data_IF_739234403628
#
_entry.id   IF_739234403628
#
_cell.length_a   1.000
_cell.length_b   1.000
_cell.length_c   1.000
_cell.angle_alpha   90.00
_cell.angle_beta   90.00
_cell.angle_gamma   90.00
#
_symmetry.space_group_name_H-M   'P 1'
#
loop_
_entity.id
_entity.type
_entity.pdbx_description
1 polymer ?
#
# COMPACT_ATOMS: atom_id res chain seq x y z
N UNK A 1 20.85 6.40 13.87
CA UNK A 1 19.93 6.87 13.56
C UNK A 1 19.56 8.82 14.26
N UNK A 2 18.92 9.45 13.40
CA UNK A 2 19.00 10.78 13.86
C UNK A 2 17.63 11.16 14.84
N UNK A 3 17.47 12.36 15.67
CA UNK A 3 16.93 12.56 16.54
C UNK A 3 16.54 13.86 16.72
N UNK A 4 15.89 14.65 16.78
CA UNK A 4 15.27 15.66 17.50
C UNK A 4 15.12 16.29 18.92
N UNK A 5 15.47 17.47 19.04
CA UNK A 5 15.43 18.19 20.06
C UNK A 5 14.63 19.43 19.53
N UNK A 6 13.78 19.98 20.36
CA UNK A 6 13.08 21.75 19.95
C UNK A 6 13.42 22.22 21.31
N UNK A 7 13.75 23.48 21.24
CA UNK A 7 13.96 24.74 21.77
C UNK A 7 11.93 25.44 22.33
N UNK A 8 11.71 25.12 23.61
CA UNK A 8 9.61 26.05 23.61
C UNK A 8 10.25 27.02 24.38
N UNK A 9 9.67 28.11 23.80
CA UNK A 9 9.70 29.43 25.12
C UNK A 9 8.61 30.01 25.23
N UNK A 10 7.90 30.06 26.45
CA UNK A 10 7.44 31.21 26.95
C UNK A 10 7.52 31.44 28.37
N UNK A 11 8.30 30.19 29.30
CA UNK A 11 8.28 30.43 30.89
C UNK A 11 9.71 29.35 30.84
N UNK A 12 10.12 28.77 29.90
CA UNK A 12 11.49 27.47 30.46
C UNK A 12 12.40 27.93 29.32
N UNK A 13 13.32 28.25 29.32
CA UNK A 13 14.62 27.62 28.41
C UNK A 13 15.04 26.42 28.26
N UNK A 14 14.31 25.10 28.10
CA UNK A 14 14.49 24.05 27.88
C UNK A 14 14.67 22.95 26.70
N UNK A 15 15.38 22.71 26.18
CA UNK A 15 15.41 21.63 24.72
C UNK A 15 14.36 20.14 25.64
N UNK A 16 13.25 19.80 24.94
CA UNK A 16 12.40 18.80 25.27
C UNK A 16 12.91 17.83 23.57
N UNK A 17 12.73 16.41 24.14
CA UNK A 17 12.29 15.36 22.86
C UNK A 17 11.14 15.60 22.07
N UNK A 18 11.64 16.05 21.07
CA UNK A 18 9.88 16.11 20.34
C UNK A 18 9.50 13.89 19.96
N UNK A 19 7.82 14.57 20.52
CA UNK A 19 7.04 13.56 20.69
C UNK A 19 5.52 13.34 19.58
N UNK A 20 4.94 12.34 19.16
CA UNK A 20 4.13 12.74 18.01
C UNK A 20 3.25 14.06 18.07
N UNK A 21 2.98 14.87 18.94
CA UNK A 21 1.76 15.81 18.37
C UNK A 21 2.77 16.77 19.20
N UNK A 22 2.96 17.84 18.72
CA UNK A 22 3.99 19.23 19.32
C UNK A 22 3.55 19.61 20.26
N UNK A 23 2.53 19.19 21.23
CA UNK A 23 2.01 19.83 22.47
C UNK A 23 1.49 18.33 22.68
N UNK A 24 1.74 17.71 23.26
CA UNK A 24 1.21 16.76 24.89
C UNK A 24 1.30 18.35 25.84
N UNK A 25 1.83 19.11 25.45
CA UNK A 25 1.44 20.77 26.37
C UNK A 25 0.78 21.27 26.79
N UNK A 26 -0.24 20.82 27.03
CA UNK A 26 -0.99 21.45 28.10
C UNK A 26 -1.67 20.23 29.70
N UNK A 27 -1.10 19.39 28.93
CA UNK A 27 -1.47 18.06 30.09
C UNK A 27 -0.35 17.54 31.12
N UNK A 28 -0.14 17.81 32.21
CA UNK A 28 0.28 17.15 33.19
C UNK A 28 0.41 15.52 32.91
N UNK A 29 0.66 14.53 32.09
CA UNK A 29 1.56 13.30 32.67
C UNK A 29 2.24 13.18 31.60
N UNK A 30 3.62 12.08 32.27
CA UNK A 30 4.74 11.85 31.22
C UNK A 30 4.39 10.39 30.69
N UNK A 31 5.03 10.04 29.22
CA UNK A 31 6.41 9.61 28.39
C UNK A 31 6.45 10.16 27.32
N UNK A 32 7.34 11.02 27.50
CA UNK A 32 8.34 11.40 26.48
C UNK A 32 8.58 10.19 25.36
N UNK A 33 7.63 9.88 24.22
CA UNK A 33 8.07 8.82 23.36
C UNK A 33 8.96 9.85 22.01
N UNK A 34 10.45 9.75 22.20
CA UNK A 34 11.80 10.28 21.43
C UNK A 34 11.53 9.74 19.84
N UNK A 35 10.95 10.45 18.77
CA UNK A 35 11.49 9.82 17.70
C UNK A 35 12.26 10.02 16.87
N UNK A 36 12.64 8.80 16.35
CA UNK A 36 14.10 8.56 15.69
C UNK A 36 13.98 9.13 14.10
N UNK A 37 14.45 9.31 13.41
CA UNK A 37 14.71 9.28 12.20
C UNK A 37 15.78 8.64 11.35
N UNK A 38 15.61 7.84 9.73
CA UNK A 38 16.86 6.41 9.51
C UNK A 38 17.96 8.36 8.78
N UNK A 39 16.85 9.11 8.00
CA UNK A 39 17.71 10.16 6.96
C UNK A 39 17.17 11.69 7.21
N UNK A 40 18.10 12.52 7.00
CA UNK A 40 18.30 13.57 7.48
C UNK A 40 16.82 14.48 6.42
N UNK A 41 16.78 14.17 5.05
CA UNK A 41 15.17 14.72 4.55
C UNK A 41 14.21 14.40 4.90
N UNK A 42 14.21 13.18 6.01
CA UNK A 42 12.98 12.79 6.80
C UNK A 42 12.43 13.53 7.81
N UNK A 43 14.07 13.96 8.66
CA UNK A 43 13.78 15.25 9.94
C UNK A 43 13.71 16.71 8.84
N UNK A 44 14.46 17.21 7.97
CA UNK A 44 14.16 18.53 7.17
C UNK A 44 12.50 18.54 7.06
N UNK A 45 11.99 17.74 6.09
CA UNK A 45 10.39 17.67 5.74
C UNK A 45 9.22 17.90 7.34
N UNK A 46 10.04 16.88 8.36
CA UNK A 46 9.16 17.38 9.45
C UNK A 46 9.21 18.93 10.13
N UNK A 47 10.64 19.53 10.12
CA UNK A 47 10.65 20.74 10.33
C UNK A 47 10.12 22.08 9.28
N UNK A 48 9.67 21.43 8.06
CA UNK A 48 9.00 22.57 7.30
C UNK A 48 7.90 22.12 7.71
N UNK A 49 7.19 21.14 7.84
CA UNK A 49 5.76 20.94 8.07
C UNK A 49 5.37 21.74 9.56
N UNK A 50 6.56 21.45 10.64
CA UNK A 50 6.24 21.97 11.88
C UNK A 50 6.20 23.52 12.05
N UNK A 51 7.16 23.99 11.46
CA UNK A 51 7.37 25.94 11.43
C UNK A 51 5.98 26.36 10.54
N UNK A 52 5.35 25.15 9.38
CA UNK A 52 4.35 25.91 8.79
C UNK A 52 2.99 25.37 10.01
N UNK A 53 3.53 24.50 10.96
CA UNK A 53 2.03 25.07 11.80
C UNK A 53 2.15 25.46 12.91
N UNK A 54 3.19 25.88 13.15
CA UNK A 54 3.48 27.20 14.38
C UNK A 54 4.59 27.67 14.32
N UNK A 55 4.06 29.35 13.76
CA UNK A 55 4.64 30.59 13.24
C UNK A 55 5.66 30.81 14.31
N UNK A 56 5.21 30.74 15.24
CA UNK A 56 6.74 30.83 16.79
C UNK A 56 7.69 30.23 16.38
N UNK A 57 7.53 29.23 15.50
CA UNK A 57 9.12 27.79 15.67
C UNK A 57 9.77 28.70 14.66
N UNK A 58 11.00 28.37 14.52
CA UNK A 58 12.02 29.32 13.86
C UNK A 58 13.24 27.87 13.27
N UNK A 59 13.34 27.92 12.42
CA UNK A 59 14.96 26.48 12.15
C UNK A 59 15.65 26.66 13.31
N UNK A 60 15.74 27.80 14.16
CA UNK A 60 16.82 27.62 15.19
C UNK A 60 16.29 27.35 16.31
N UNK A 61 15.23 26.89 16.51
CA UNK A 61 14.10 26.41 17.56
C UNK A 61 14.63 24.80 17.48
N UNK A 62 15.45 23.94 16.41
CA UNK A 62 15.19 22.32 16.51
C UNK A 62 16.74 22.32 16.36
N UNK A 63 17.18 21.37 17.35
CA UNK A 63 18.46 20.43 17.28
C UNK A 63 18.46 19.13 16.75
N UNK A 64 19.30 18.87 15.85
CA UNK A 64 19.35 17.06 15.38
C UNK A 64 20.38 16.87 15.74
N UNK A 65 20.10 15.44 16.52
CA UNK A 65 21.27 14.70 17.07
C UNK A 65 21.30 13.49 16.63
N UNK A 66 22.54 12.95 16.25
CA UNK A 66 23.30 11.67 15.86
C UNK A 66 23.31 11.78 14.47
N UNK A 67 24.08 10.26 13.85
CA UNK A 67 24.40 10.45 12.14
C UNK A 67 23.31 9.85 11.22
N UNK A 68 23.39 10.16 10.64
CA UNK A 68 22.24 9.37 8.94
C UNK A 68 22.81 8.35 8.92
N UNK A 69 21.52 7.46 8.83
CA UNK A 69 21.65 6.08 8.37
C UNK A 69 21.54 6.44 7.01
N UNK A 70 22.37 5.66 6.26
CA UNK A 70 22.08 5.48 4.58
C UNK A 70 20.25 4.57 4.86
N UNK A 71 19.71 5.24 3.88
CA UNK A 71 18.60 5.02 3.43
C UNK A 71 18.80 2.93 3.08
N UNK A 72 18.37 2.30 3.49
CA UNK A 72 18.40 1.11 3.05
C UNK A 72 17.23 0.97 1.87
N UNK A 73 17.50 0.63 1.22
CA UNK A 73 16.56 -0.07 -0.10
C UNK A 73 16.07 -0.72 0.25
N UNK A 74 14.68 -1.16 0.68
CA UNK A 74 14.38 -2.37 0.48
C UNK A 74 14.87 -3.17 -0.32
N UNK A 75 15.73 -4.08 -0.34
CA UNK A 75 16.33 -5.15 -0.30
C UNK A 75 15.48 -6.25 -0.96
N UNK A 76 13.88 -5.76 -0.94
CA UNK A 76 13.20 -6.66 -1.76
C UNK A 76 13.49 -7.11 -3.32
N UNK A 77 14.57 -7.98 -3.70
CA UNK A 77 14.75 -7.76 -5.16
C UNK A 77 13.87 -8.41 -6.02
N UNK A 78 12.75 -9.06 -5.27
CA UNK A 78 11.56 -9.75 -6.38
C UNK A 78 10.74 -8.71 -6.89
N UNK A 79 10.83 -7.47 -6.77
CA UNK A 79 9.52 -6.63 -7.01
C UNK A 79 10.40 -5.70 -8.24
N UNK A 80 11.86 -5.49 -8.08
CA UNK A 80 12.24 -5.20 -9.26
C UNK A 80 12.30 -5.41 -11.04
N UNK A 81 11.98 -6.72 -11.32
CA UNK A 81 11.71 -7.52 -12.10
C UNK A 81 10.60 -7.63 -12.57
N UNK A 82 9.48 -7.58 -11.63
CA UNK A 82 7.87 -7.96 -12.12
C UNK A 82 7.83 -6.55 -12.73
N UNK A 83 7.32 -6.98 -14.18
CA UNK A 83 7.09 -6.34 -15.66
C UNK A 83 5.31 -6.88 -15.24
N UNK A 84 4.69 -5.32 -15.42
CA UNK A 84 2.98 -5.76 -15.53
C UNK A 84 2.60 -3.95 -15.88
N UNK A 85 2.11 -4.42 -17.08
CA UNK A 85 0.99 -3.62 -18.38
C UNK A 85 0.22 -2.89 -18.25
N UNK A 86 -0.58 -2.32 -18.69
CA UNK A 86 -1.55 -1.66 -18.85
C UNK A 86 -2.54 -2.86 -20.03
N UNK A 87 -3.58 -3.08 -19.68
CA UNK A 87 -4.09 -4.21 -19.83
C UNK A 87 -4.17 -5.67 -19.46
N UNK A 88 -2.96 -5.79 -18.63
CA UNK A 88 -2.62 -6.74 -18.27
C UNK A 88 -3.83 -6.94 -17.03
N UNK A 89 -3.99 -8.76 -16.68
CA UNK A 89 -5.63 -9.28 -15.94
C UNK A 89 -5.24 -9.89 -14.82
N UNK A 90 -5.23 -9.46 -13.35
CA UNK A 90 -5.12 -9.86 -12.33
C UNK A 90 -6.24 -10.77 -12.32
N UNK A 91 -6.69 -12.10 -11.35
CA UNK A 91 -7.24 -13.20 -10.64
C UNK A 91 -7.20 -12.96 -9.03
N UNK A 92 -8.69 -12.82 -8.81
CA UNK A 92 -8.56 -13.28 -7.26
C UNK A 92 -9.87 -14.19 -6.82
N UNK A 93 -9.28 -15.29 -6.74
CA UNK A 93 -10.24 -16.30 -5.69
C UNK A 93 -10.46 -16.15 -4.62
N UNK A 94 -11.59 -15.80 -3.71
CA UNK A 94 -11.98 -16.02 -2.72
C UNK A 94 -13.08 -17.01 -2.14
N UNK A 95 -13.35 -16.59 -1.09
CA UNK A 95 -14.65 -17.57 -0.30
C UNK A 95 -14.65 -18.17 0.86
N UNK A 96 -15.46 -18.54 1.68
CA UNK A 96 -15.69 -19.33 2.86
C UNK A 96 -16.27 -20.39 2.54
N UNK A 97 -18.00 -20.20 2.07
CA UNK A 97 -18.41 -21.44 2.13
C UNK A 97 -18.49 -21.82 0.82
N UNK A 98 -18.34 -20.32 0.04
CA UNK A 98 -18.61 -20.14 -1.78
C UNK A 98 -17.36 -20.04 -2.59
N UNK A 99 -17.10 -20.13 -3.54
CA UNK A 99 -15.59 -19.62 -4.19
C UNK A 99 -16.34 -18.93 -5.09
N UNK A 100 -15.90 -18.03 -4.97
CA UNK A 100 -15.80 -16.02 -6.01
C UNK A 100 -14.59 -15.76 -6.74
N UNK A 101 -14.95 -15.64 -8.06
CA UNK A 101 -13.64 -15.17 -9.11
C UNK A 101 -13.83 -14.06 -8.80
N UNK A 102 -12.93 -12.53 -8.72
CA UNK A 102 -13.10 -11.69 -9.24
C UNK A 102 -11.78 -11.46 -10.44
N UNK A 103 -11.78 -10.55 -11.63
CA UNK A 103 -11.10 -10.40 -12.87
C UNK A 103 -10.90 -8.90 -12.52
N UNK A 104 -9.25 -8.28 -12.43
CA UNK A 104 -9.26 -6.63 -12.69
C UNK A 104 -8.38 -6.26 -13.73
N UNK A 105 -8.64 -5.90 -14.57
CA UNK A 105 -7.62 -5.16 -15.63
C UNK A 105 -7.06 -4.13 -15.45
N UNK A 106 -5.91 -3.90 -15.47
CA UNK A 106 -4.76 -2.68 -15.51
C UNK A 106 -5.27 -1.69 -16.04
N UNK A 107 -5.50 0.07 -15.53
CA UNK A 107 -5.89 0.65 -16.57
C UNK A 107 -5.00 2.04 -15.89
N UNK A 108 -3.97 1.45 -15.65
CA UNK A 108 -2.55 2.75 -15.57
C UNK A 108 -1.14 2.17 -14.59
N UNK A 109 -0.18 2.12 -14.62
CA UNK A 109 0.80 1.48 -14.28
C UNK A 109 1.57 3.31 -13.88
N UNK A 110 2.14 3.16 -12.35
CA UNK A 110 2.89 4.37 -11.97
C UNK A 110 4.10 4.52 -12.55
N UNK A 111 4.52 5.89 -12.41
CA UNK A 111 5.58 5.93 -13.11
C UNK A 111 7.21 4.90 -12.75
N UNK A 112 6.90 4.74 -11.49
CA UNK A 112 8.03 3.39 -10.64
C UNK A 112 7.60 2.08 -11.12
N UNK A 113 6.49 2.08 -11.46
CA UNK A 113 6.26 0.39 -11.83
C UNK A 113 5.62 -0.67 -10.68
N UNK A 114 5.99 0.47 -9.67
CA UNK A 114 5.50 -0.19 -8.06
C UNK A 114 4.33 -0.29 -7.55
N UNK A 115 3.49 0.40 -8.37
CA UNK A 115 1.92 0.56 -7.99
C UNK A 115 1.28 0.47 -9.40
N UNK A 116 0.12 0.35 -9.17
CA UNK A 116 -1.31 0.38 -10.77
C UNK A 116 -2.41 1.08 -10.30
N UNK A 117 -3.18 1.53 -10.97
CA UNK A 117 -4.39 1.57 -11.13
C UNK A 117 -5.37 -0.08 -11.88
N UNK A 118 -6.11 -0.40 -11.16
CA UNK A 118 -6.66 -1.20 -11.50
C UNK A 118 -9.07 -1.22 -11.52
N UNK A 119 -9.33 -1.70 -12.62
CA UNK A 119 -10.93 -2.14 -12.68
C UNK A 119 -11.25 -3.46 -13.26
N UNK A 120 -12.53 -3.23 -12.11
CA UNK A 120 -12.89 -4.75 -12.42
C UNK A 120 -13.31 -5.03 -13.49
N UNK A 121 -13.81 -6.62 -13.93
CA UNK A 121 -13.90 -6.78 -15.29
C UNK A 121 -15.41 -7.54 -14.86
N UNK A 122 -16.33 -7.24 -16.07
CA UNK A 122 -17.29 -8.20 -15.94
C UNK A 122 -16.75 -10.19 -17.10
N UNK A 123 -17.40 -10.99 -15.79
CA UNK A 123 -16.88 -12.26 -16.53
C UNK A 123 -18.56 -12.79 -17.28
N UNK A 124 -18.19 -14.00 -17.72
CA UNK A 124 -18.81 -14.69 -18.75
C UNK A 124 -18.91 -16.30 -18.03
N UNK A 125 -19.68 -16.81 -17.73
CA UNK A 125 -19.58 -18.24 -17.88
C UNK A 125 -19.53 -19.15 -18.66
N UNK A 126 -18.40 -20.00 -18.66
CA UNK A 126 -17.98 -20.82 -20.03
C UNK A 126 -18.08 -22.07 -19.49
N UNK A 127 -18.52 -22.64 -18.51
CA UNK A 127 -19.03 -23.88 -18.81
C UNK A 127 -19.46 -24.13 -17.32
N UNK A 128 -20.74 -25.13 -17.19
CA UNK A 128 -21.28 -25.41 -16.03
C UNK A 128 -22.67 -24.08 -15.72
N UNK A 129 -22.83 -24.09 -14.56
CA UNK A 129 -23.84 -23.00 -13.59
C UNK A 129 -22.97 -22.69 -12.75
N UNK A 130 -23.04 -21.01 -12.27
CA UNK A 130 -22.33 -20.52 -10.65
C UNK A 130 -23.16 -21.38 -9.85
N UNK A 131 -24.87 -20.81 -10.37
CA UNK A 131 -25.46 -20.90 -8.99
C UNK A 131 -26.06 -21.95 -8.90
N UNK A 132 -25.38 -23.39 -8.74
CA UNK A 132 -25.31 -24.47 -8.82
C UNK A 132 -24.30 -25.05 -7.79
N UNK A 133 -24.96 -25.87 -7.00
CA UNK A 133 -24.32 -26.76 -6.26
C UNK A 133 -23.01 -27.23 -6.69
N UNK A 134 -23.17 -27.70 -7.53
CA UNK A 134 -21.44 -27.93 -8.80
C UNK A 134 -20.72 -27.03 -9.12
N UNK A 135 -20.92 -26.12 -8.91
CA UNK A 135 -20.55 -24.72 -9.60
C UNK A 135 -20.69 -24.79 -11.21
N UNK A 136 -19.53 -23.30 -11.57
CA UNK A 136 -19.63 -23.26 -13.02
C UNK A 136 -18.01 -23.11 -13.47
N UNK A 137 -17.72 -22.65 -14.46
CA UNK A 137 -16.37 -21.92 -14.46
C UNK A 137 -16.54 -20.56 -15.27
N UNK A 138 -15.72 -19.41 -14.77
CA UNK A 138 -15.91 -18.17 -15.49
C UNK A 138 -14.70 -17.59 -16.27
N UNK A 139 -14.91 -16.89 -17.24
CA UNK A 139 -13.74 -15.91 -17.96
C UNK A 139 -14.42 -14.87 -18.30
N UNK A 140 -12.92 -13.75 -18.06
CA UNK A 140 -13.54 -12.57 -17.87
C UNK A 140 -13.35 -11.88 -19.36
N UNK A 141 -14.06 -10.69 -19.24
CA UNK A 141 -14.82 -10.18 -20.55
C UNK A 141 -14.16 -9.35 -20.26
N UNK A 142 -12.78 -8.97 -21.61
CA UNK A 142 -11.70 -8.18 -21.47
C UNK A 142 -12.23 -6.61 -21.90
N UNK A 143 -11.97 -5.47 -21.54
CA UNK A 143 -12.27 -4.15 -21.85
C UNK A 143 -14.41 -4.01 -21.12
N UNK A 144 -14.27 -4.57 -20.19
CA UNK A 144 -16.26 -4.53 -19.97
C UNK A 144 -15.76 -4.46 -18.29
N UNK A 145 -15.57 -2.87 -18.23
CA UNK A 145 -15.99 -2.74 -16.52
C UNK A 145 -17.12 -2.74 -16.00
N UNK A 146 -16.55 -3.37 -14.59
CA UNK A 146 -17.99 -3.28 -13.95
C UNK A 146 -17.08 -2.23 -12.63
N UNK A 147 -18.34 -1.85 -11.87
CA UNK A 147 -17.76 -0.77 -10.75
C UNK A 147 -16.40 -0.20 -10.75
N UNK A 148 -16.11 0.79 -10.00
CA UNK A 148 -15.04 1.66 -9.53
C UNK A 148 -13.65 1.02 -9.77
N UNK A 149 -12.86 2.21 -10.09
CA UNK A 149 -11.49 2.23 -10.14
C UNK A 149 -10.89 1.82 -9.08
N UNK A 150 -10.20 0.94 -8.50
CA UNK A 150 -9.09 0.83 -7.41
C UNK A 150 -7.70 1.46 -7.83
N UNK A 151 -7.37 2.63 -7.04
CA UNK A 151 -6.42 3.27 -7.30
C UNK A 151 -4.90 3.22 -6.46
N UNK A 152 -3.67 3.07 -6.67
CA UNK A 152 -2.51 3.25 -6.26
C UNK A 152 -2.47 1.70 -5.88
N UNK A 153 -3.07 0.56 -6.18
CA UNK A 153 -2.70 -0.51 -5.51
C UNK A 153 -1.19 -1.33 -5.47
N UNK A 154 -0.69 -1.40 -4.70
CA UNK A 154 0.77 -2.45 -4.72
C UNK A 154 1.33 -2.90 -5.53
N UNK A 155 2.18 -3.46 -6.15
CA UNK A 155 2.28 -4.66 -6.99
C UNK A 155 3.53 -5.31 -6.03
N UNK A 156 3.52 -6.75 -5.91
CA UNK A 156 4.61 -7.13 -4.87
C UNK A 156 4.30 -8.88 -5.78
N UNK A 157 5.59 -9.29 -5.57
CA UNK A 157 5.51 -10.46 -5.72
C UNK A 157 4.79 -11.28 -4.37
N UNK A 158 4.08 -12.62 -4.56
CA UNK A 158 3.67 -13.26 -3.99
C UNK A 158 5.10 -14.51 -3.58
N UNK A 159 4.56 -15.03 -2.60
CA UNK A 159 5.19 -15.91 -1.65
C UNK A 159 6.19 -17.21 -2.27
N UNK A 160 5.87 -17.21 -3.67
CA UNK A 160 6.71 -18.54 -4.22
C UNK A 160 7.54 -18.49 -5.03
N UNK A 161 8.27 -19.58 -4.86
CA UNK A 161 9.25 -19.67 -5.73
C UNK A 161 10.01 -18.72 -6.95
N UNK A 162 9.29 -18.71 -7.71
CA UNK A 162 8.99 -17.91 -9.17
C UNK A 162 7.66 -17.03 -9.03
N UNK A 163 7.78 -15.44 -8.29
CA UNK A 163 6.92 -15.00 -7.60
C UNK A 163 6.09 -14.31 -8.51
N UNK A 164 5.00 -14.54 -8.62
CA UNK A 164 3.98 -13.96 -9.64
C UNK A 164 3.37 -12.11 -9.10
N UNK A 165 3.65 -11.21 -9.68
CA UNK A 165 2.91 -9.84 -9.49
C UNK A 165 1.42 -10.41 -8.84
N UNK A 166 1.33 -9.91 -8.07
CA UNK A 166 0.24 -9.81 -7.09
C UNK A 166 -0.53 -8.30 -6.42
N UNK A 167 -1.06 -8.02 -5.90
CA UNK A 167 -1.87 -6.88 -5.00
C UNK A 167 -3.02 -7.66 -4.07
N UNK A 168 -2.95 -6.80 -3.17
CA UNK A 168 -4.03 -7.39 -2.21
C UNK A 168 -5.19 -6.04 -2.46
N UNK A 169 -6.43 -7.01 -2.30
CA UNK A 169 -7.96 -6.32 -3.26
C UNK A 169 -8.38 -5.37 -1.72
N UNK A 170 -8.25 -6.37 -0.68
CA UNK A 170 -8.72 -5.70 0.79
C UNK A 170 -8.55 -6.62 1.56
N UNK A 171 -8.92 -6.26 2.38
CA UNK A 171 -8.32 -7.37 3.92
C UNK A 171 -8.04 -8.75 4.00
N UNK A 172 -8.89 -9.29 3.16
CA UNK A 172 -9.56 -10.36 2.89
C UNK A 172 -9.38 -11.72 1.43
N UNK A 173 -8.79 -10.55 0.49
CA UNK A 173 -8.39 -10.84 -0.53
C UNK A 173 -7.49 -10.34 -1.00
N UNK A 174 -6.68 -11.16 -2.10
CA UNK A 174 -5.60 -10.80 -3.33
C UNK A 174 -5.72 -11.25 -4.34
N UNK A 175 -5.20 -10.58 -5.50
CA UNK A 175 -5.07 -10.74 -6.98
C UNK A 175 -4.16 -11.35 -7.35
N UNK A 176 -3.70 -11.66 -8.29
CA UNK A 176 -2.93 -12.41 -8.85
C UNK A 176 -2.43 -12.46 -10.83
N UNK A 177 -1.69 -11.77 -11.24
CA UNK A 177 -1.55 -11.09 -12.60
C UNK A 177 -1.20 -12.71 -12.98
N UNK A 178 -2.01 -13.27 -13.97
CA UNK A 178 -2.02 -14.19 -14.91
C UNK A 178 -1.05 -13.86 -16.50
N UNK A 179 -0.21 -14.78 -16.70
CA UNK A 179 0.38 -14.91 -18.30
C UNK A 179 -1.25 -14.94 -19.13
N UNK A 180 -2.05 -16.26 -18.58
CA UNK A 180 -2.72 -16.22 -20.13
C UNK A 180 -4.06 -16.53 -18.86
N UNK A 181 -4.84 -16.26 -19.54
CA UNK A 181 -6.69 -16.56 -19.45
C UNK A 181 -6.48 -18.19 -19.40
N UNK A 182 -6.99 -18.79 -18.13
CA UNK A 182 -7.50 -19.95 -18.50
C UNK A 182 -8.62 -20.69 -19.65
N UNK A 183 -7.92 -21.12 -20.62
CA UNK A 183 -8.75 -21.18 -21.52
C UNK A 183 -9.97 -22.68 -21.45
N UNK A 184 -10.72 -22.99 -20.31
CA UNK A 184 -11.26 -23.90 -19.79
C UNK A 184 -11.89 -22.80 -18.36
N UNK A 185 -11.26 -21.63 -18.08
CA UNK A 185 -12.12 -20.82 -17.16
C UNK A 185 -12.04 -20.87 -15.89
N UNK A 186 -12.11 -20.25 -15.02
CA UNK A 186 -11.84 -20.44 -13.62
C UNK A 186 -13.05 -20.59 -12.58
N UNK A 187 -12.65 -21.87 -11.67
CA UNK A 187 -13.97 -22.52 -11.14
C UNK A 187 -14.46 -20.91 -9.93
N UNK A 188 -15.80 -21.03 -10.13
CA UNK A 188 -16.97 -20.57 -9.49
C UNK A 188 -17.91 -21.02 -9.12
N UNK A 189 -18.69 -20.98 -7.88
CA UNK A 189 -19.98 -21.34 -7.19
C UNK A 189 -20.12 -20.35 -6.44
N UNK A 190 -21.45 -19.63 -6.63
CA UNK A 190 -22.06 -18.99 -6.04
C UNK A 190 -23.18 -19.85 -5.10
N UNK A 191 -23.61 -20.89 -5.42
CA UNK A 191 -24.60 -21.18 -4.59
C UNK A 191 -24.46 -21.26 -3.10
N UNK A 192 -24.83 -20.94 -2.25
CA UNK A 192 -24.86 -21.65 -0.86
C UNK A 192 -26.39 -22.31 -0.28
#
# INVERSE_FOLDING_TARGET
>A
MLSLEVQITNRTNHWTNVTNDFLNITSRNHSSVRKYWRTLQGVENYIVKAMKTYPWLTRENFRINGTEEERRKPQNPIAADMEVHIGDIFVSSWGYSMTLVDFYQVTKVSKTGKSVNVRKLAHKVVDGAISSPQGGRVAPVKDCFVGEELRNKRVRGDYGANPRPMFAVNDCATAHLVEEIDPNGYFMCDWD
#
